data_IF_317583625899
#
_entry.id   IF_317583625899
#
_cell.length_a   1.000
_cell.length_b   1.000
_cell.length_c   1.000
_cell.angle_alpha   90.00
_cell.angle_beta   90.00
_cell.angle_gamma   90.00
#
_symmetry.space_group_name_H-M   'P 1'
#
loop_
_entity.id
_entity.type
_entity.pdbx_description
1 polymer ?
#
# COMPACT_ATOMS: atom_id res chain seq x y z
N UNK A 1 -2.45 -16.80 12.53
CA UNK A 1 -2.62 -18.13 11.96
C UNK A 1 -1.42 -18.67 11.30
N UNK A 2 -0.79 -19.52 11.59
CA UNK A 2 0.39 -20.27 11.40
C UNK A 2 0.08 -21.92 11.59
N UNK A 3 0.84 -21.71 10.76
CA UNK A 3 0.94 -23.53 10.10
C UNK A 3 1.83 -24.24 11.08
N UNK A 4 1.82 -24.76 12.15
CA UNK A 4 2.98 -25.35 13.00
C UNK A 4 4.17 -25.89 12.30
N UNK A 5 5.26 -25.61 12.21
CA UNK A 5 6.07 -26.12 11.54
C UNK A 5 6.74 -27.10 12.44
N UNK A 6 7.15 -28.56 11.50
CA UNK A 6 7.16 -29.87 11.75
C UNK A 6 6.41 -30.28 13.43
N UNK A 7 5.48 -30.29 13.89
CA UNK A 7 5.16 -30.55 15.28
C UNK A 7 5.71 -29.59 16.30
N UNK A 8 6.30 -28.77 16.15
CA UNK A 8 6.72 -27.92 17.03
C UNK A 8 5.25 -26.54 17.50
N UNK A 9 5.90 -26.17 18.68
CA UNK A 9 5.37 -24.80 18.74
C UNK A 9 5.34 -23.92 18.17
N UNK A 10 6.73 -23.84 17.15
CA UNK A 10 6.72 -22.51 16.27
C UNK A 10 5.86 -22.37 14.90
N UNK A 11 5.36 -21.38 14.86
CA UNK A 11 4.39 -20.90 13.69
C UNK A 11 5.43 -20.53 12.69
N UNK A 12 5.31 -20.64 11.49
CA UNK A 12 5.69 -19.83 10.34
C UNK A 12 4.70 -18.75 10.12
N UNK A 13 4.76 -17.43 9.84
CA UNK A 13 4.27 -16.36 9.65
C UNK A 13 4.55 -15.69 8.05
N UNK A 14 3.61 -16.52 6.98
CA UNK A 14 4.57 -16.02 5.76
C UNK A 14 3.90 -14.48 5.42
N UNK A 15 2.57 -13.62 6.54
CA UNK A 15 3.22 -12.21 6.42
C UNK A 15 4.27 -11.25 6.58
N UNK A 16 5.39 -12.25 7.76
CA UNK A 16 6.55 -11.59 8.01
C UNK A 16 7.48 -11.87 7.03
N UNK A 17 7.57 -13.07 5.99
CA UNK A 17 8.15 -13.59 5.45
C UNK A 17 8.14 -13.01 3.93
N UNK A 18 7.05 -12.21 3.64
CA UNK A 18 6.90 -11.11 2.70
C UNK A 18 7.11 -10.20 2.81
N UNK A 19 6.54 -9.44 4.10
CA UNK A 19 7.32 -8.39 4.15
C UNK A 19 8.24 -8.29 4.65
N UNK A 20 9.17 -8.79 5.11
CA UNK A 20 11.22 -8.93 5.25
C UNK A 20 11.29 -9.22 3.78
N UNK A 21 11.11 -9.73 3.11
CA UNK A 21 11.56 -9.86 1.63
C UNK A 21 11.26 -8.48 0.91
N UNK A 22 10.02 -8.13 0.74
CA UNK A 22 9.93 -6.52 0.48
C UNK A 22 10.95 -5.85 0.63
N UNK A 23 11.19 -5.38 2.08
CA UNK A 23 12.03 -4.34 2.62
C UNK A 23 13.44 -4.75 2.12
N UNK A 24 14.09 -6.10 2.22
CA UNK A 24 15.54 -6.44 1.74
C UNK A 24 15.28 -6.08 0.09
N UNK A 25 14.14 -6.17 -1.08
CA UNK A 25 14.22 -6.27 -2.00
C UNK A 25 14.57 -4.13 -2.21
N UNK A 26 13.98 -3.68 -1.61
CA UNK A 26 13.68 -2.50 -1.13
C UNK A 26 15.26 -1.67 -0.91
N UNK A 27 15.74 -2.20 0.20
CA UNK A 27 17.06 -1.82 -0.04
C UNK A 27 18.08 -2.31 -1.05
N UNK A 28 18.25 -3.12 -1.90
CA UNK A 28 19.53 -2.86 -2.57
C UNK A 28 18.50 -2.44 -4.46
N UNK A 29 17.46 -1.76 -4.48
CA UNK A 29 17.19 -0.74 -5.13
C UNK A 29 18.30 0.58 -5.55
N UNK A 30 18.23 1.22 -6.57
CA UNK A 30 18.97 2.33 -6.93
C UNK A 30 18.53 3.64 -6.81
N UNK A 31 19.33 4.41 -5.59
CA UNK A 31 18.62 5.41 -4.40
C UNK A 31 18.96 6.63 -5.43
N UNK A 32 17.87 7.54 -5.70
CA UNK A 32 17.62 8.82 -6.54
C UNK A 32 18.80 9.75 -5.91
N UNK A 33 19.15 10.77 -6.27
CA UNK A 33 19.96 11.61 -6.19
C UNK A 33 19.40 13.10 -5.53
N UNK A 34 18.05 13.61 -5.94
CA UNK A 34 17.48 14.26 -5.63
C UNK A 34 16.52 13.78 -4.46
N UNK A 35 16.25 14.77 -2.99
CA UNK A 35 15.96 14.24 -2.12
C UNK A 35 13.96 14.44 -2.54
N UNK A 36 13.80 14.98 -3.19
CA UNK A 36 11.89 14.99 -3.63
C UNK A 36 12.00 13.66 -4.35
N UNK A 37 12.68 13.29 -5.29
CA UNK A 37 12.38 11.63 -5.93
C UNK A 37 12.29 10.78 -4.67
N UNK A 38 13.48 10.82 -3.33
CA UNK A 38 13.20 9.98 -2.48
C UNK A 38 11.55 9.81 -1.95
N UNK A 39 11.19 11.65 -1.73
CA UNK A 39 10.16 11.30 -0.93
C UNK A 39 8.86 10.52 -1.85
N UNK A 40 8.70 10.98 -3.19
CA UNK A 40 8.20 10.27 -4.10
C UNK A 40 8.01 8.75 -4.14
N UNK A 41 8.89 8.31 -4.46
CA UNK A 41 9.60 6.80 -4.41
C UNK A 41 8.98 6.13 -2.97
N UNK A 42 9.41 6.79 -2.06
CA UNK A 42 8.89 6.54 -0.71
C UNK A 42 7.40 6.35 -0.51
N UNK A 43 6.61 6.80 -1.20
CA UNK A 43 5.61 7.03 -1.03
C UNK A 43 4.68 5.59 -1.91
N UNK A 44 5.11 5.74 -3.18
CA UNK A 44 4.97 4.70 -4.13
C UNK A 44 5.38 3.04 -3.44
N UNK A 45 6.31 2.95 -3.00
CA UNK A 45 6.87 1.78 -2.12
C UNK A 45 6.34 1.69 -1.24
N UNK A 46 5.69 2.86 -0.20
CA UNK A 46 4.36 2.66 0.92
C UNK A 46 2.99 2.36 0.36
N UNK A 47 2.81 2.98 -0.61
CA UNK A 47 1.62 2.42 -1.45
C UNK A 47 2.08 0.71 -1.93
N UNK A 48 2.81 0.62 -2.23
CA UNK A 48 2.84 -1.00 -2.89
C UNK A 48 2.67 -1.84 -1.91
N UNK A 49 3.16 -1.69 -0.47
CA UNK A 49 3.48 -2.08 0.72
C UNK A 49 2.07 -2.38 0.84
N UNK A 50 0.91 -1.82 0.72
CA UNK A 50 -0.33 -1.63 1.73
C UNK A 50 -1.66 -2.28 0.62
N UNK A 51 -1.06 -2.28 -1.00
CA UNK A 51 -1.66 -3.30 -1.94
C UNK A 51 -1.54 -4.72 -1.52
N UNK A 52 0.29 -4.69 -1.58
CA UNK A 52 0.57 -5.96 -1.35
C UNK A 52 -0.23 -6.57 0.35
N UNK A 53 -0.31 -6.18 1.40
CA UNK A 53 -1.25 -6.81 2.01
C UNK A 53 -2.30 -6.48 2.42
N UNK A 54 -3.14 -6.10 1.12
CA UNK A 54 -4.62 -5.84 0.45
C UNK A 54 -4.84 -7.62 -0.10
N UNK A 55 -4.02 -7.70 -0.71
CA UNK A 55 -3.64 -9.05 -1.46
C UNK A 55 -3.35 -10.20 -0.61
N UNK A 56 -2.35 -10.31 0.61
CA UNK A 56 -2.11 -11.33 1.13
C UNK A 56 -3.30 -11.69 2.54
N UNK A 57 -4.49 -10.37 2.74
CA UNK A 57 -5.44 -10.91 3.79
C UNK A 57 -6.61 -11.72 2.71
N UNK A 58 -6.52 -11.57 1.39
CA UNK A 58 -7.76 -12.53 0.52
C UNK A 58 -7.12 -13.36 0.29
N UNK A 59 -5.91 -13.72 -0.15
CA UNK A 59 -5.05 -14.84 -0.18
C UNK A 59 -4.49 -16.09 0.82
N UNK A 60 -4.62 -15.64 2.12
CA UNK A 60 -4.87 -16.67 3.25
C UNK A 60 -6.21 -16.46 4.33
N UNK A 61 -7.48 -15.84 3.80
CA UNK A 61 -8.77 -15.41 4.14
C UNK A 61 -9.05 -15.04 5.48
N UNK A 62 -8.12 -13.84 5.67
CA UNK A 62 -7.67 -13.42 7.10
C UNK A 62 -9.15 -13.07 7.64
N UNK A 63 -9.63 -13.25 8.40
CA UNK A 63 -10.46 -12.31 9.41
C UNK A 63 -10.73 -10.73 9.55
N UNK A 64 -9.68 -10.64 9.76
CA UNK A 64 -9.83 -8.84 9.22
C UNK A 64 -8.59 -8.54 8.39
N UNK A 65 -9.93 -8.24 7.13
CA UNK A 65 -9.50 -7.59 5.71
C UNK A 65 -9.39 -6.13 5.42
N UNK A 66 -8.64 -5.61 5.01
CA UNK A 66 -8.10 -4.12 5.18
C UNK A 66 -9.51 -3.65 4.47
N UNK A 67 -10.15 -2.48 5.12
CA UNK A 67 -11.08 -1.61 4.67
C UNK A 67 -10.65 -0.47 4.12
N UNK A 68 -11.85 -0.21 3.38
CA UNK A 68 -11.70 1.31 2.93
C UNK A 68 -10.39 2.59 3.93
N UNK A 69 -9.46 2.86 2.99
CA UNK A 69 -8.77 3.55 3.81
C UNK A 69 -8.75 4.94 3.07
N UNK A 70 -8.20 6.28 3.94
CA UNK A 70 -7.62 7.08 3.05
C UNK A 70 -6.46 6.86 1.62
N UNK A 71 -6.32 7.40 0.41
CA UNK A 71 -4.95 6.76 -0.42
C UNK A 71 -6.51 6.03 -1.39
N UNK A 72 -7.96 5.44 -1.12
CA UNK A 72 -9.18 4.31 -1.48
C UNK A 72 -8.89 4.74 -3.09
N UNK A 73 -9.05 5.95 -3.71
CA UNK A 73 -9.15 5.98 -4.91
C UNK A 73 -8.47 6.16 -5.12
N UNK A 74 -6.56 6.62 -5.29
CA UNK A 74 -5.25 6.61 -5.79
C UNK A 74 -5.11 4.99 -6.64
N UNK A 75 -4.98 4.11 -4.97
CA UNK A 75 -4.46 2.63 -5.01
C UNK A 75 -5.65 1.85 -4.78
N UNK A 76 -6.63 2.14 -5.41
CA UNK A 76 -8.04 1.01 -5.15
C UNK A 76 -7.96 0.43 -6.59
N UNK A 77 -7.41 0.83 -7.41
CA UNK A 77 -7.86 -0.52 -8.48
C UNK A 77 -6.56 -1.75 -8.63
N UNK A 78 -5.96 -1.40 -7.21
CA UNK A 78 -4.27 -2.37 -7.48
C UNK A 78 -4.94 -3.26 -6.64
N UNK A 79 -5.96 -2.71 -5.75
CA UNK A 79 -5.95 -3.95 -4.21
C UNK A 79 -7.71 -4.45 -4.86
N UNK A 80 -7.62 -5.76 -4.39
CA UNK A 80 -8.60 -6.61 -5.00
C UNK A 80 -10.13 -6.61 -4.78
N UNK A 81 -10.82 -7.21 -5.58
CA UNK A 81 -12.40 -7.09 -5.78
C UNK A 81 -13.16 -6.31 -4.39
N UNK A 82 -12.93 -6.99 -3.55
CA UNK A 82 -13.93 -7.23 -2.18
C UNK A 82 -13.49 -5.85 -1.52
N UNK A 83 -12.07 -5.15 -2.02
CA UNK A 83 -12.25 -3.73 -1.02
C UNK A 83 -13.08 -2.74 -1.59
N UNK A 84 -13.31 -2.71 -3.40
CA UNK A 84 -13.86 -2.20 -4.13
C UNK A 84 -15.56 -2.26 -3.74
N UNK A 85 -16.08 -3.44 -3.51
CA UNK A 85 -17.03 -3.47 -3.33
C UNK A 85 -17.50 -2.68 -1.67
N UNK A 86 -16.49 -2.75 -0.49
CA UNK A 86 -16.87 -2.18 0.55
C UNK A 86 -16.38 -0.44 0.13
N UNK A 87 -15.59 -0.26 -0.36
CA UNK A 87 -15.52 1.09 -1.02
C UNK A 87 -17.15 1.97 -1.81
N UNK A 88 -17.83 0.78 -2.30
CA UNK A 88 -18.96 1.54 -3.00
C UNK A 88 -20.24 1.43 -1.96
N UNK A 89 -20.35 0.49 -0.84
CA UNK A 89 -21.10 0.97 0.27
C UNK A 89 -20.81 2.06 1.31
N UNK A 90 -19.74 3.11 0.84
CA UNK A 90 -19.60 4.14 1.47
C UNK A 90 -20.14 5.11 1.46
N UNK A 91 -20.43 5.96 2.03
CA UNK A 91 -21.54 7.30 2.35
C UNK A 91 -20.70 8.22 1.19
N UNK A 92 -21.37 9.09 0.36
CA UNK A 92 -20.99 9.83 -0.30
C UNK A 92 -19.98 10.79 0.11
N UNK A 93 -20.90 11.03 1.29
CA UNK A 93 -19.64 12.26 1.59
C UNK A 93 -18.43 11.36 2.00
N UNK A 94 -17.91 10.56 2.47
CA UNK A 94 -16.85 9.96 2.87
C UNK A 94 -16.08 9.50 1.14
N UNK A 95 -16.88 9.14 0.38
CA UNK A 95 -16.03 9.22 -1.17
C UNK A 95 -15.60 10.65 -1.86
N UNK A 96 -16.25 11.45 -1.44
CA UNK A 96 -15.72 12.93 -1.73
C UNK A 96 -14.99 13.28 -1.05
N UNK A 97 -14.50 13.12 0.38
CA UNK A 97 -13.49 13.23 1.51
C UNK A 97 -12.27 12.69 0.67
N UNK A 98 -12.29 11.24 0.55
CA UNK A 98 -11.49 9.98 0.29
C UNK A 98 -10.72 11.17 -1.18
N UNK A 99 -11.44 11.12 -2.50
CA UNK A 99 -11.44 11.66 -3.48
C UNK A 99 -10.20 12.90 -3.07
N UNK A 100 -11.06 13.93 -2.69
CA UNK A 100 -10.12 15.40 -1.92
C UNK A 100 -8.82 15.67 -1.80
N UNK A 101 -8.90 14.41 -0.62
CA UNK A 101 -7.67 13.78 -0.16
C UNK A 101 -6.59 12.87 -1.35
N UNK A 102 -7.13 12.61 -2.08
CA UNK A 102 -6.30 12.33 -2.97
C UNK A 102 -5.71 12.58 -4.04
N UNK A 103 -6.76 13.63 -4.95
CA UNK A 103 -6.51 14.88 -5.25
C UNK A 103 -5.05 15.56 -4.81
N UNK A 104 -5.11 15.87 -3.27
CA UNK A 104 -4.56 16.76 -3.08
C UNK A 104 -2.64 16.10 -3.31
N UNK A 105 -3.15 14.46 -2.22
CA UNK A 105 -2.00 14.08 -2.49
C UNK A 105 -1.29 13.77 -3.91
N UNK A 106 -1.76 13.50 -5.52
CA UNK A 106 -1.32 13.54 -6.37
C UNK A 106 -0.76 14.85 -6.87
N UNK A 107 -1.31 15.98 -6.68
CA UNK A 107 -0.78 17.50 -6.82
C UNK A 107 0.78 17.64 -6.47
N UNK A 108 1.03 17.36 -5.02
CA UNK A 108 1.47 17.08 -3.95
C UNK A 108 3.00 16.67 -4.61
N UNK A 109 2.66 14.98 -5.31
CA UNK A 109 3.59 14.00 -5.71
C UNK A 109 4.25 14.73 -7.01
N UNK A 110 3.20 15.04 -7.39
CA UNK A 110 3.78 15.19 -9.44
C UNK A 110 4.50 16.96 -8.86
N UNK A 111 4.14 17.66 -8.22
CA UNK A 111 5.00 19.46 -7.65
C UNK A 111 6.19 18.32 -6.91
N UNK A 112 6.47 17.89 -6.70
CA UNK A 112 7.56 17.07 -5.88
C UNK A 112 8.46 16.60 -7.15
N UNK A 113 7.81 15.77 -7.91
CA UNK A 113 8.12 14.85 -9.10
C UNK A 113 9.34 15.70 -10.13
N UNK A 114 8.30 16.94 -10.49
CA UNK A 114 8.57 18.27 -11.32
C UNK A 114 9.78 18.80 -10.66
N UNK A 115 9.60 19.38 -9.90
CA UNK A 115 10.40 20.31 -8.98
C UNK A 115 11.92 20.45 -9.18
N UNK A 116 13.03 19.14 -9.32
CA UNK A 116 14.11 19.10 -9.75
C UNK A 116 14.25 19.45 -11.14
N UNK A 117 13.31 20.07 -12.18
CA UNK A 117 13.70 19.94 -14.06
C UNK A 117 13.47 21.41 -13.39
N UNK A 118 12.66 21.92 -12.94
CA UNK A 118 11.78 22.95 -13.20
C UNK A 118 12.68 24.31 -12.51
N UNK A 119 13.40 24.16 -10.98
CA UNK A 119 14.24 24.66 -10.35
C UNK A 119 15.72 24.50 -10.20
#
# INVERSE_FOLDING_TARGET
MGGGLFGTPLYLNPKCLVFSAFVLAIWYLPHPKFWQHRVVLGFILASLAYVIMAWYDLLFDCNDRLRPTFLGWLTGWAKPAHYSQEYEKLPLKYKKLVRNVDIAVLVVLLALAFSPYVL
#
